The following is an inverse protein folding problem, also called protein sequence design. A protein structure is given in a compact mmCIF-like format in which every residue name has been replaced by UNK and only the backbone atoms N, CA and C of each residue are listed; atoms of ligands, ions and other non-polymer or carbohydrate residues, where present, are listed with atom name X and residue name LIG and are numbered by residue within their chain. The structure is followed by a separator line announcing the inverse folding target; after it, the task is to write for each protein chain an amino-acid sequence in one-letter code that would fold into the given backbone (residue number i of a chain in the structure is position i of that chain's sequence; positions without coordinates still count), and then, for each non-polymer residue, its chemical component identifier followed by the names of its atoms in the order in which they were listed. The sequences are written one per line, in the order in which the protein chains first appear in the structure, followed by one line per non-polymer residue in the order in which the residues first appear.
data_IF_160582212594
#
_entry.id   IF_160582212594
#
_cell.length_a   1.000
_cell.length_b   1.000
_cell.length_c   1.000
_cell.angle_alpha   90.00
_cell.angle_beta   90.00
_cell.angle_gamma   90.00
#
_symmetry.space_group_name_H-M   'P 1'
#
loop_
_entity.id
_entity.type
_entity.pdbx_description
1 polymer ?
#
# COMPACT_ATOMS: atom_id res chain seq x y z
N UNK A 1 -2.91 -0.45 19.67
CA UNK A 1 -4.03 0.87 18.80
C UNK A 1 -3.34 0.41 17.49
N UNK A 2 -3.96 -0.44 16.41
CA UNK A 2 -3.35 -0.69 15.37
C UNK A 2 -3.78 0.20 14.62
N UNK A 3 -2.50 0.76 13.74
CA UNK A 3 -2.38 1.68 12.64
C UNK A 3 -2.93 1.73 11.29
N UNK A 4 -2.91 0.21 11.26
CA UNK A 4 -4.01 -0.40 9.77
C UNK A 4 -4.97 -0.55 9.85
N UNK A 5 -5.98 0.03 9.03
CA UNK A 5 -7.90 -0.20 8.75
C UNK A 5 -7.85 -1.52 8.19
N UNK A 6 -7.04 -2.03 7.19
CA UNK A 6 -7.11 -2.89 6.18
C UNK A 6 -6.01 -3.08 5.55
N UNK A 7 -5.64 -4.45 5.74
CA UNK A 7 -4.70 -5.32 4.87
C UNK A 7 -5.57 -6.19 3.81
N UNK A 8 -5.47 -6.52 2.83
CA UNK A 8 -5.86 -6.88 1.59
C UNK A 8 -5.29 -7.34 0.41
N UNK A 9 -5.29 -9.08 0.07
CA UNK A 9 -4.19 -9.35 -0.95
C UNK A 9 -5.07 -8.98 -2.77
N UNK A 10 -4.53 -8.66 -3.13
CA UNK A 10 -4.98 -8.61 -4.21
C UNK A 10 -4.89 -9.95 -5.54
N UNK A 11 -6.19 -10.47 -5.53
CA UNK A 11 -6.19 -12.08 -6.06
C UNK A 11 -5.71 -12.10 -7.50
N UNK A 12 -5.97 -10.80 -7.96
CA UNK A 12 -5.65 -10.65 -9.44
C UNK A 12 -4.39 -9.60 -9.53
N UNK A 13 -3.62 -9.37 -10.22
CA UNK A 13 -2.64 -8.46 -10.41
C UNK A 13 -2.57 -8.30 -12.03
N UNK A 14 -2.24 -6.94 -12.89
CA UNK A 14 -1.95 -6.75 -14.06
C UNK A 14 -0.67 -7.65 -14.77
N UNK A 15 0.20 -7.31 -13.32
CA UNK A 15 1.98 -7.61 -13.73
C UNK A 15 2.32 -8.74 -13.37
N UNK A 16 1.66 -10.13 -12.89
CA UNK A 16 1.36 -11.50 -12.34
C UNK A 16 2.19 -11.35 -10.60
N UNK A 17 2.54 -10.11 -10.01
CA UNK A 17 3.22 -9.82 -8.86
C UNK A 17 2.06 -10.10 -8.10
N UNK A 18 2.33 -10.32 -6.46
CA UNK A 18 1.76 -10.33 -5.86
C UNK A 18 1.36 -9.04 -5.07
N UNK A 19 0.41 -8.15 -4.68
CA UNK A 19 -0.24 -7.13 -4.04
C UNK A 19 -0.74 -7.17 -2.85
N UNK A 20 0.09 -6.46 -2.13
CA UNK A 20 -0.95 -5.91 -0.82
C UNK A 20 -1.08 -4.45 -0.74
N UNK A 21 -3.30 -4.41 -0.42
CA UNK A 21 -3.49 -2.99 -0.15
C UNK A 21 -3.14 -2.66 1.41
N UNK A 22 -2.91 -1.39 1.35
CA UNK A 22 -2.55 -1.50 3.25
C UNK A 22 -3.61 -0.18 2.84
N UNK A 23 -4.45 0.14 3.90
CA UNK A 23 -5.55 1.15 4.40
C UNK A 23 -4.81 1.56 5.91
N UNK A 24 -4.01 2.75 5.71
CA UNK A 24 -3.88 3.46 6.74
C UNK A 24 -4.39 4.04 7.79
N UNK A 25 -4.97 4.34 8.82
CA UNK A 25 -5.54 5.04 9.73
C UNK A 25 -5.16 6.61 9.66
N UNK A 26 -4.27 6.93 9.51
CA UNK A 26 -3.64 8.04 9.75
C UNK A 26 -2.79 8.45 8.56
N UNK A 27 -2.61 9.45 7.78
CA UNK A 27 -1.78 9.79 6.59
C UNK A 27 -0.04 10.23 7.07
N UNK A 28 0.05 10.31 7.96
CA UNK A 28 1.04 10.69 8.62
C UNK A 28 1.82 9.21 8.91
N UNK A 29 0.98 7.98 9.12
CA UNK A 29 2.08 7.01 9.61
C UNK A 29 1.91 6.41 7.82
N UNK A 30 1.05 6.24 6.76
CA UNK A 30 0.86 6.14 5.74
C UNK A 30 2.92 7.04 5.19
N UNK A 31 2.55 7.61 5.49
CA UNK A 31 3.93 9.07 4.75
C UNK A 31 5.44 8.50 5.69
N UNK A 32 4.80 8.32 6.44
CA UNK A 32 6.06 7.52 7.13
C UNK A 32 6.66 6.47 7.19
N UNK A 33 5.64 5.28 6.66
CA UNK A 33 6.00 3.94 6.26
C UNK A 33 6.50 4.44 4.59
N UNK A 34 6.27 5.12 3.99
CA UNK A 34 6.48 5.87 2.44
C UNK A 34 8.16 6.41 2.64
N UNK A 35 8.33 7.14 3.36
CA UNK A 35 10.20 7.54 3.59
C UNK A 35 10.91 6.58 4.56
N UNK A 36 10.54 5.53 4.84
CA UNK A 36 11.11 4.16 4.78
C UNK A 36 10.94 2.79 4.26
N UNK A 37 10.14 2.95 3.11
CA UNK A 37 10.51 1.93 1.77
C UNK A 37 11.38 1.68 1.86
N UNK A 38 12.97 2.65 1.31
CA UNK A 38 13.69 2.08 0.98
C UNK A 38 14.45 1.30 2.01
N UNK A 39 14.11 1.17 2.62
CA UNK A 39 14.98 0.08 4.10
C UNK A 39 14.21 -1.24 3.78
N UNK A 40 12.88 -1.12 2.93
CA UNK A 40 12.33 -2.74 2.85
C UNK A 40 12.55 -3.09 1.14
N UNK A 41 13.36 -2.26 0.68
CA UNK A 41 13.42 -2.73 -0.99
C UNK A 41 14.98 -3.74 -0.73
N UNK A 42 16.01 -3.54 0.36
CA UNK A 42 16.83 -4.62 0.46
C UNK A 42 16.08 -5.89 0.83
N UNK A 43 15.04 -6.47 1.09
CA UNK A 43 14.49 -7.63 1.52
C UNK A 43 13.19 -7.77 0.29
N UNK A 44 13.30 -7.28 -1.29
CA UNK A 44 12.37 -7.34 -2.09
C UNK A 44 11.05 -7.17 -1.60
N UNK A 45 10.57 -6.30 -1.00
CA UNK A 45 9.64 -5.82 -0.59
C UNK A 45 9.33 -4.50 -1.16
N UNK A 46 8.75 -4.23 -2.20
CA UNK A 46 8.55 -2.97 -2.72
C UNK A 46 6.96 -1.76 -2.30
N UNK A 47 7.16 -0.98 -1.71
CA UNK A 47 5.88 0.17 -0.97
C UNK A 47 6.05 1.34 -1.82
N UNK A 48 4.88 1.27 -2.35
CA UNK A 48 4.29 2.58 -3.24
C UNK A 48 2.88 3.16 -3.31
N UNK A 49 3.02 4.71 -3.35
CA UNK A 49 1.38 4.92 -3.01
C UNK A 49 0.65 3.95 -3.82
N UNK A 50 -0.46 4.11 -3.68
CA UNK A 50 -1.68 3.87 -4.55
C UNK A 50 -2.26 4.87 -5.30
N UNK A 51 -2.51 4.59 -6.95
CA UNK A 51 -2.55 6.51 -7.42
C UNK A 51 -3.81 5.71 -8.40
N UNK A 52 -4.36 4.25 -8.36
CA UNK A 52 -5.43 3.61 -8.91
C UNK A 52 -6.59 5.30 -8.77
N UNK A 53 -7.07 5.71 -9.87
CA UNK A 53 -8.32 6.52 -10.09
C UNK A 53 -9.40 5.81 -9.20
N UNK A 54 -10.28 7.08 -8.31
CA UNK A 54 -11.29 6.69 -7.78
C UNK A 54 -12.61 6.53 -8.68
N UNK A 55 -13.42 5.43 -9.19
CA UNK A 55 -14.07 5.26 -9.79
C UNK A 55 -14.93 7.11 -9.53
N UNK A 56 -15.75 7.15 -10.82
CA UNK A 56 -16.78 8.73 -11.03
C UNK A 56 -17.61 7.97 -9.93
N UNK A 57 -17.82 9.09 -9.26
CA UNK A 57 -19.33 8.80 -7.97
C UNK A 57 -20.59 8.82 -8.92
N UNK A 58 -21.41 7.98 -8.91
CA UNK A 58 -22.42 7.96 -9.24
C UNK A 58 -23.57 8.71 -8.66
#
# INVERSE_FOLDING_TARGET
MEDVDIAHRLKRSPNGKKYILLRFKSRMTRNRVLRQSKLLRAKGVFVREDLTPLPPKS
#
